data_IF_135978528988
#
_entry.id   IF_135978528988
#
_cell.length_a   1.000
_cell.length_b   1.000
_cell.length_c   1.000
_cell.angle_alpha   90.00
_cell.angle_beta   90.00
_cell.angle_gamma   90.00
#
_symmetry.space_group_name_H-M   'P 1'
#
loop_
_entity.id
_entity.type
_entity.pdbx_description
1 polymer ?
#
# COMPACT_ATOMS: atom_id res chain seq x y z
N UNK A 1 -3.10 -17.61 3.85
CA UNK A 1 -3.78 -17.16 2.48
C UNK A 1 -2.50 -15.66 2.55
N UNK A 2 -2.56 -15.48 1.17
CA UNK A 2 -1.90 -13.67 0.94
C UNK A 2 -2.20 -12.19 0.87
N UNK A 3 -1.94 -11.60 1.57
CA UNK A 3 -2.56 -10.11 1.11
C UNK A 3 -1.86 -9.49 0.70
N UNK A 4 -2.12 -8.64 0.00
CA UNK A 4 -1.41 -7.23 -0.75
C UNK A 4 -2.01 -6.23 -0.02
N UNK A 5 -1.16 -5.22 1.00
CA UNK A 5 -1.55 -4.66 2.29
C UNK A 5 -0.69 -3.35 1.32
N UNK A 6 -1.72 -2.19 0.72
CA UNK A 6 -1.98 -0.81 0.54
C UNK A 6 -1.40 0.34 1.35
N UNK A 7 -0.56 1.02 2.07
CA UNK A 7 -0.73 2.05 2.19
C UNK A 7 -1.07 3.01 1.82
N UNK A 8 -1.99 3.90 2.25
CA UNK A 8 -2.50 5.23 1.99
C UNK A 8 -1.77 6.31 2.23
N UNK A 9 -1.64 6.16 3.67
CA UNK A 9 -0.06 7.27 4.09
C UNK A 9 0.16 6.71 5.03
N UNK A 10 1.38 6.54 5.49
CA UNK A 10 2.04 6.47 7.08
C UNK A 10 3.20 4.93 6.45
N UNK A 11 3.51 4.66 5.26
CA UNK A 11 5.09 4.29 5.38
C UNK A 11 5.98 5.11 6.23
N UNK A 12 6.87 4.34 6.54
CA UNK A 12 7.82 5.37 8.03
C UNK A 12 8.54 6.42 7.61
N UNK A 13 8.74 6.28 6.19
CA UNK A 13 9.18 7.61 5.54
C UNK A 13 8.40 8.91 4.89
N UNK A 14 7.49 8.76 5.05
CA UNK A 14 6.25 9.98 4.82
C UNK A 14 5.43 10.13 6.20
N UNK A 15 6.13 9.91 7.27
CA UNK A 15 5.88 10.25 8.43
C UNK A 15 5.76 11.60 8.61
N UNK A 16 5.23 12.91 8.71
CA UNK A 16 6.06 14.26 8.20
C UNK A 16 6.96 14.47 9.49
N UNK A 17 8.28 14.76 9.63
CA UNK A 17 9.50 14.93 10.38
C UNK A 17 8.88 16.29 11.27
N UNK A 18 7.81 16.22 11.68
CA UNK A 18 7.60 17.40 12.59
C UNK A 18 7.15 16.98 14.19
N UNK A 19 6.91 15.68 14.40
CA UNK A 19 7.23 15.42 16.12
C UNK A 19 8.15 15.57 16.55
N UNK A 20 8.17 16.65 17.92
CA UNK A 20 9.37 17.13 18.79
C UNK A 20 9.78 18.37 18.28
N UNK A 21 9.76 18.73 16.64
CA UNK A 21 10.38 20.06 16.62
C UNK A 21 9.59 20.92 17.04
N UNK A 22 10.31 22.31 17.58
CA UNK A 22 10.06 23.50 17.66
C UNK A 22 9.91 24.85 16.79
N UNK A 23 10.39 24.20 15.57
CA UNK A 23 10.00 25.05 14.42
C UNK A 23 10.03 24.18 13.35
N UNK A 24 8.96 24.20 12.01
CA UNK A 24 8.73 23.42 10.95
C UNK A 24 9.61 24.55 9.57
N UNK A 25 9.66 23.69 8.26
CA UNK A 25 10.32 24.25 7.40
C UNK A 25 8.82 24.62 6.35
N UNK A 26 8.05 25.53 6.17
CA UNK A 26 7.48 25.47 5.40
C UNK A 26 7.45 25.04 3.91
N UNK A 27 8.96 24.85 3.49
CA UNK A 27 8.92 24.13 2.05
C UNK A 27 9.11 23.06 2.32
N UNK A 28 9.65 22.50 3.31
CA UNK A 28 9.85 20.92 3.32
C UNK A 28 8.36 20.31 3.17
N UNK A 29 7.45 21.05 3.98
CA UNK A 29 5.88 20.70 4.13
C UNK A 29 4.97 20.61 2.75
N UNK A 30 5.81 21.37 1.88
CA UNK A 30 5.22 21.15 0.73
C UNK A 30 5.74 20.26 -0.18
N UNK A 31 6.84 19.86 -0.48
CA UNK A 31 7.67 18.69 -0.94
C UNK A 31 7.04 17.89 -0.56
N UNK A 32 6.75 17.43 0.94
CA UNK A 32 5.85 16.29 1.21
C UNK A 32 4.60 16.41 1.01
N UNK A 33 3.82 17.41 0.74
CA UNK A 33 2.37 17.62 0.15
C UNK A 33 3.07 17.15 -1.37
N UNK A 34 3.82 17.42 -2.01
CA UNK A 34 4.08 16.99 -3.64
C UNK A 34 4.01 15.23 -3.48
N UNK A 35 4.86 14.98 -2.64
CA UNK A 35 5.29 13.40 -2.77
C UNK A 35 3.75 12.76 -2.22
N UNK A 36 2.65 13.32 -1.03
CA UNK A 36 2.16 12.55 -0.55
C UNK A 36 0.84 12.27 -1.74
N UNK A 37 0.59 13.66 -2.49
CA UNK A 37 -0.17 13.44 -4.23
C UNK A 37 0.35 12.55 -5.09
N UNK A 38 1.70 12.68 -5.26
CA UNK A 38 2.27 11.57 -6.27
C UNK A 38 1.71 10.18 -5.87
N UNK A 39 2.18 9.59 -4.75
CA UNK A 39 1.92 8.38 -3.68
C UNK A 39 0.31 8.12 -3.65
N UNK A 40 -0.56 9.09 -3.23
CA UNK A 40 -1.99 8.46 -3.36
C UNK A 40 -2.37 8.31 -4.98
N UNK A 41 -2.02 9.61 -6.00
CA UNK A 41 -1.91 8.64 -7.55
C UNK A 41 -1.28 7.51 -7.91
N UNK A 42 -0.39 7.27 -7.07
CA UNK A 42 0.35 6.24 -7.49
C UNK A 42 -0.69 4.38 -7.12
N UNK A 43 -1.29 4.86 -5.53
CA UNK A 43 -1.98 3.84 -4.47
C UNK A 43 -3.62 3.81 -5.42
N UNK A 44 -3.60 4.46 -6.18
CA UNK A 44 -5.58 4.79 -7.35
C UNK A 44 -4.95 3.99 -7.99
N UNK A 45 -3.72 3.90 -9.05
CA UNK A 45 -3.85 3.06 -9.65
C UNK A 45 -3.39 1.39 -9.44
N UNK A 46 -2.72 1.36 -8.71
CA UNK A 46 -2.62 -0.38 -8.11
C UNK A 46 -3.51 -0.65 -7.82
N UNK A 47 -4.85 0.00 -6.96
CA UNK A 47 -5.89 -0.38 -6.96
C UNK A 47 -6.95 -1.03 -8.04
N UNK A 48 -7.10 0.00 -8.91
CA UNK A 48 -7.73 0.04 -10.19
C UNK A 48 -7.25 -1.29 -11.03
N UNK A 49 -5.82 -1.85 -11.35
CA UNK A 49 -5.11 -2.79 -11.48
C UNK A 49 -5.50 -3.92 -10.16
N UNK A 50 -5.59 -4.04 -9.36
CA UNK A 50 -5.68 -5.02 -8.41
C UNK A 50 -7.31 -5.49 -8.53
N UNK A 51 -8.59 -4.63 -9.06
CA UNK A 51 -9.73 -4.81 -9.08
C UNK A 51 -9.52 -5.64 -10.45
N UNK A 52 -9.29 -4.86 -11.21
CA UNK A 52 -8.99 -5.29 -12.41
C UNK A 52 -8.35 -7.08 -12.77
N UNK A 53 -7.59 -7.37 -12.32
CA UNK A 53 -7.14 -8.89 -11.95
C UNK A 53 -7.64 -9.42 -11.03
N UNK A 54 -8.76 -9.40 -10.79
CA UNK A 54 -9.27 -10.24 -9.74
C UNK A 54 -9.27 -10.29 -7.90
N UNK A 55 -8.59 -9.15 -8.12
CA UNK A 55 -8.22 -9.32 -6.58
C UNK A 55 -9.52 -8.71 -5.59
N UNK A 56 -10.01 -8.88 -4.47
CA UNK A 56 -11.04 -8.55 -4.00
C UNK A 56 -10.23 -7.80 -2.37
N UNK A 57 -11.35 -6.67 -2.40
CA UNK A 57 -10.52 -5.88 -0.66
C UNK A 57 -10.73 -7.18 0.34
N UNK A 58 -10.24 -7.03 1.28
CA UNK A 58 -10.47 -8.10 2.58
C UNK A 58 -11.31 -6.63 3.55
N UNK A 59 -12.43 -6.58 3.62
CA UNK A 59 -12.95 -6.14 4.31
C UNK A 59 -12.67 -5.40 6.32
N UNK A 60 -12.24 -6.70 6.46
CA UNK A 60 -11.81 -6.49 7.80
C UNK A 60 -10.20 -5.75 7.86
N UNK A 61 -9.24 -5.70 6.56
CA UNK A 61 -8.33 -5.26 6.53
C UNK A 61 -8.23 -3.25 5.56
N UNK A 62 -9.35 -3.20 6.02
CA UNK A 62 -9.80 -1.62 5.58
C UNK A 62 -9.86 -0.83 6.72
N UNK A 63 -8.63 0.21 6.94
CA UNK A 63 -8.63 0.95 7.57
C UNK A 63 -7.75 2.42 6.89
N UNK A 64 -7.99 3.90 7.78
CA UNK A 64 -6.96 4.70 7.52
C UNK A 64 -5.98 4.49 7.26
N UNK A 65 -5.44 4.06 7.50
CA UNK A 65 -3.83 4.01 7.09
C UNK A 65 -3.63 2.87 6.08
N UNK A 66 -4.39 2.11 5.43
CA UNK A 66 -4.06 1.39 4.69
C UNK A 66 -5.27 0.31 3.90
N UNK A 67 -5.37 -0.70 3.06
CA UNK A 67 -6.22 -1.20 2.74
C UNK A 67 -5.57 -2.93 1.80
N UNK A 68 -6.36 -3.69 2.67
CA UNK A 68 -5.73 -5.12 2.21
C UNK A 68 -6.41 -5.47 1.03
N UNK A 69 -6.18 -6.30 0.06
CA UNK A 69 -7.09 -6.92 -0.65
C UNK A 69 -6.29 -8.57 -1.01
N UNK A 70 -6.86 -9.29 -1.45
CA UNK A 70 -6.75 -10.62 -1.74
C UNK A 70 -6.93 -11.11 -2.63
N UNK A 71 -6.68 -12.44 -2.94
CA UNK A 71 -7.42 -13.27 -4.13
C UNK A 71 -7.53 -14.82 -4.17
N UNK A 72 -8.40 -15.12 -4.16
CA UNK A 72 -8.10 -16.96 -3.87
C UNK A 72 -7.52 -17.84 -4.99
N UNK A 73 -7.11 -18.74 -4.38
CA UNK A 73 -5.55 -19.54 -5.00
C UNK A 73 -4.28 -18.99 -5.32
N UNK A 74 -4.00 -17.25 -4.79
CA UNK A 74 -2.62 -16.72 -4.48
C UNK A 74 -2.15 -17.00 -3.21
N UNK A 75 -1.11 -17.60 -3.16
CA UNK A 75 -0.24 -18.00 -2.34
C UNK A 75 1.23 -17.83 -2.64
N UNK A 76 2.30 -17.64 -1.29
CA UNK A 76 3.56 -17.15 -1.10
C UNK A 76 4.30 -17.51 -2.55
N UNK A 77 4.02 -18.45 -3.22
CA UNK A 77 4.76 -18.83 -4.61
C UNK A 77 4.29 -18.19 -5.89
N UNK A 78 3.01 -17.98 -5.69
CA UNK A 78 2.71 -17.03 -7.44
C UNK A 78 2.26 -15.76 -7.50
N UNK A 79 2.04 -15.03 -5.85
CA UNK A 79 1.76 -13.86 -5.99
C UNK A 79 2.76 -12.77 -6.86
N UNK A 80 4.29 -13.03 -6.72
CA UNK A 80 4.85 -12.19 -7.08
C UNK A 80 4.31 -12.72 -9.36
N UNK A 81 4.18 -13.14 -9.67
CA UNK A 81 3.58 -12.85 -10.62
C UNK A 81 2.21 -13.08 -11.03
N UNK A 82 1.38 -13.24 -10.50
CA UNK A 82 0.24 -12.03 -10.19
C UNK A 82 0.19 -10.90 -10.09
N UNK A 83 1.21 -10.36 -9.25
CA UNK A 83 1.41 -8.45 -9.68
C UNK A 83 2.05 -8.31 -10.97
N UNK A 84 2.80 -8.95 -11.17
CA UNK A 84 3.81 -8.55 -12.53
C UNK A 84 2.50 -9.11 -13.68
N UNK A 85 1.87 -9.89 -13.55
CA UNK A 85 0.41 -10.05 -14.51
C UNK A 85 -0.47 -8.80 -14.54
N UNK A 86 -0.83 -8.03 -13.19
CA UNK A 86 -1.66 -6.33 -12.78
C UNK A 86 -0.51 -6.10 -13.10
N UNK A 87 0.72 -5.63 -13.93
CA UNK A 87 1.46 -4.53 -14.17
C UNK A 87 1.65 -3.84 -12.75
N UNK A 88 1.83 -4.52 -11.51
CA UNK A 88 2.10 -3.61 -10.34
C UNK A 88 3.63 -4.22 -9.71
N UNK A 89 4.77 -2.77 -9.35
CA UNK A 89 5.66 -3.45 -8.87
C UNK A 89 5.74 -3.79 -7.25
N UNK A 90 6.28 -4.95 -7.23
CA UNK A 90 6.45 -5.44 -5.81
C UNK A 90 6.82 -4.75 -4.96
N UNK A 91 7.31 -3.56 -4.64
CA UNK A 91 8.16 -3.09 -4.05
C UNK A 91 6.83 -1.94 -3.58
N UNK A 92 6.24 -1.49 -4.49
CA UNK A 92 4.79 -0.09 -4.42
C UNK A 92 3.64 -1.10 -3.07
N UNK A 93 3.51 -2.17 -2.75
CA UNK A 93 2.99 -2.85 -1.75
C UNK A 93 3.80 -3.72 -0.57
N UNK A 94 3.32 -3.87 -0.18
CA UNK A 94 3.20 -4.67 1.32
C UNK A 94 2.93 -6.33 1.11
N UNK A 95 3.75 -7.56 1.14
CA UNK A 95 2.63 -8.67 0.85
C UNK A 95 2.99 -9.67 2.41
N UNK A 96 2.15 -9.51 2.54
CA UNK A 96 1.76 -10.08 4.18
C UNK A 96 1.43 -11.60 4.21
N UNK A 97 2.00 -12.66 4.76
CA UNK A 97 1.62 -14.20 4.87
C UNK A 97 0.36 -13.62 6.44
N UNK A 98 -0.82 -14.24 6.25
CA UNK A 98 -1.32 -14.56 7.12
C UNK A 98 -1.01 -16.02 7.92
N UNK A 99 -0.18 -15.84 8.83
CA UNK A 99 0.03 -17.38 9.24
C UNK A 99 -1.25 -17.48 9.98
N UNK A 100 -1.74 -18.45 10.35
CA UNK A 100 -2.92 -18.97 10.90
C UNK A 100 -2.63 -19.89 12.01
N UNK A 101 -2.17 -18.63 13.71
CA UNK A 101 -1.84 -19.70 14.78
C UNK A 101 -3.00 -20.45 14.90
N UNK A 102 -2.40 -22.05 14.96
CA UNK A 102 -3.14 -23.03 15.35
C UNK A 102 -3.49 -22.90 17.14
#
# INVERSE_FOLDING_TARGET
>A
MIYIEIWLHGKPGWALPIEGRNKINPLVLREYGDSLRKHINNVAFIIHRLQNHGWTINEPGLNPYSIEYYKEGVNKFNVYEELKKAGICAHDVAIRELIENE
#
